data_IF_957654121578
#
_entry.id   IF_957654121578
#
_cell.length_a   1.000
_cell.length_b   1.000
_cell.length_c   1.000
_cell.angle_alpha   90.00
_cell.angle_beta   90.00
_cell.angle_gamma   90.00
#
_symmetry.space_group_name_H-M   'P 1'
#
loop_
_entity.id
_entity.type
_entity.pdbx_description
1 polymer ?
#
# COMPACT_ATOMS: atom_id res chain seq x y z
N UNK A 1 -15.25 -2.75 -17.46
CA UNK A 1 -16.23 -2.71 -18.49
C UNK A 1 -17.26 -2.96 -18.00
N UNK A 2 -17.80 -3.37 -16.65
CA UNK A 2 -18.96 -3.05 -16.38
C UNK A 2 -19.91 -1.76 -16.41
N UNK A 3 -19.30 -0.84 -15.26
CA UNK A 3 -19.99 0.38 -15.07
C UNK A 3 -20.05 1.01 -16.61
N UNK A 4 -19.54 0.76 -18.02
CA UNK A 4 -20.01 1.20 -19.11
C UNK A 4 -20.86 0.91 -19.70
N UNK A 5 -21.28 -0.33 -19.39
CA UNK A 5 -22.56 -1.20 -19.59
C UNK A 5 -23.83 -0.79 -18.76
N UNK A 6 -23.19 -0.49 -17.45
CA UNK A 6 -24.91 0.15 -16.93
C UNK A 6 -25.17 1.47 -17.14
N UNK A 7 -24.24 2.07 -17.25
CA UNK A 7 -24.41 3.55 -18.02
C UNK A 7 -25.44 3.24 -19.16
N UNK A 8 -24.77 2.85 -20.11
CA UNK A 8 -25.02 2.77 -21.53
C UNK A 8 -26.65 2.31 -21.81
N UNK A 9 -26.89 0.87 -20.46
CA UNK A 9 -28.36 0.02 -20.22
C UNK A 9 -29.15 1.70 -19.42
N UNK A 10 -28.60 2.24 -17.98
CA UNK A 10 -29.46 3.35 -17.91
C UNK A 10 -30.15 4.33 -18.53
N UNK A 11 -28.90 4.81 -19.63
CA UNK A 11 -29.68 5.53 -20.95
C UNK A 11 -30.72 4.99 -21.51
N UNK A 12 -30.32 4.12 -22.12
CA UNK A 12 -31.95 3.01 -22.95
C UNK A 12 -33.11 2.64 -22.40
N UNK A 13 -32.74 2.78 -20.99
CA UNK A 13 -33.78 2.09 -20.05
C UNK A 13 -34.77 3.91 -19.82
N UNK A 14 -33.71 4.24 -19.77
CA UNK A 14 -34.38 6.34 -19.58
C UNK A 14 -34.98 6.64 -20.33
N UNK A 15 -34.78 6.35 -22.14
CA UNK A 15 -35.19 7.04 -22.92
C UNK A 15 -36.34 6.12 -23.37
N UNK A 16 -36.77 4.98 -22.73
CA UNK A 16 -38.49 4.48 -23.29
C UNK A 16 -38.95 3.98 -21.87
N UNK A 17 -38.66 5.09 -20.57
CA UNK A 17 -39.10 5.26 -19.69
C UNK A 17 -40.78 5.15 -19.55
N UNK A 18 -41.61 6.13 -20.44
CA UNK A 18 -43.04 6.42 -20.91
C UNK A 18 -43.20 4.82 -21.34
N UNK A 19 -42.57 4.12 -21.50
CA UNK A 19 -43.05 2.67 -21.70
C UNK A 19 -42.81 1.46 -20.71
N UNK A 20 -41.62 1.86 -19.90
CA UNK A 20 -41.15 1.01 -18.78
C UNK A 20 -41.50 1.82 -17.38
N UNK A 21 -42.68 2.30 -17.37
CA UNK A 21 -42.74 2.96 -16.18
C UNK A 21 -42.71 2.42 -14.52
N UNK A 22 -42.90 0.55 -14.83
CA UNK A 22 -42.98 0.07 -14.24
C UNK A 22 -41.58 -0.51 -13.60
N UNK A 23 -40.84 -0.15 -14.20
CA UNK A 23 -39.04 -0.48 -14.35
C UNK A 23 -38.58 0.84 -13.45
N UNK A 24 -39.18 2.29 -12.93
CA UNK A 24 -38.50 3.23 -12.79
C UNK A 24 -37.73 3.35 -11.51
N UNK A 25 -38.40 2.70 -10.36
CA UNK A 25 -37.71 2.65 -9.31
C UNK A 25 -36.45 2.40 -9.21
N UNK A 26 -35.91 0.77 -9.92
CA UNK A 26 -35.25 -0.59 -10.27
C UNK A 26 -34.50 0.84 -11.27
N UNK A 27 -34.65 1.35 -12.01
CA UNK A 27 -33.38 2.46 -13.14
C UNK A 27 -32.87 3.41 -12.02
N UNK A 28 -33.28 3.95 -11.26
CA UNK A 28 -33.20 5.19 -10.28
C UNK A 28 -31.98 4.22 -9.73
N UNK A 29 -32.40 3.36 -8.63
CA UNK A 29 -31.44 2.26 -8.40
C UNK A 29 -30.04 2.08 -9.31
N UNK A 30 -30.40 1.46 -10.26
CA UNK A 30 -29.13 1.30 -10.87
C UNK A 30 -28.36 2.38 -11.18
N UNK A 31 -29.09 3.91 -11.52
CA UNK A 31 -28.00 5.27 -11.54
C UNK A 31 -27.63 4.87 -10.48
N UNK A 32 -27.99 4.87 -9.42
CA UNK A 32 -27.76 5.52 -7.76
C UNK A 32 -26.10 4.12 -7.58
N UNK A 33 -26.37 3.09 -7.98
CA UNK A 33 -25.54 2.45 -8.08
C UNK A 33 -24.05 2.54 -8.61
N UNK A 34 -24.62 2.99 -10.37
CA UNK A 34 -23.10 3.57 -10.97
C UNK A 34 -22.43 4.58 -10.32
N UNK A 35 -23.20 5.71 -9.95
CA UNK A 35 -22.62 6.49 -9.29
C UNK A 35 -21.81 6.30 -8.05
N UNK A 36 -22.37 5.43 -6.72
CA UNK A 36 -21.27 4.70 -5.73
C UNK A 36 -20.23 4.15 -6.46
N UNK A 37 -20.73 3.21 -7.57
CA UNK A 37 -19.41 2.65 -7.97
C UNK A 37 -17.85 3.57 -9.04
N UNK A 38 -19.05 4.60 -9.28
CA UNK A 38 -17.59 5.49 -9.64
C UNK A 38 -16.60 5.89 -8.71
N UNK A 39 -17.62 6.12 -7.57
CA UNK A 39 -16.93 7.36 -6.47
C UNK A 39 -16.18 6.24 -6.03
N UNK A 40 -16.40 5.05 -5.51
CA UNK A 40 -15.14 4.04 -5.35
C UNK A 40 -14.20 3.33 -6.14
N UNK A 41 -14.56 3.48 -7.33
CA UNK A 41 -13.49 3.49 -8.41
C UNK A 41 -12.12 4.70 -8.11
N UNK A 42 -12.50 5.99 -7.93
CA UNK A 42 -11.54 6.93 -7.80
C UNK A 42 -11.51 6.71 -6.69
N UNK A 43 -11.96 6.34 -5.64
CA UNK A 43 -11.05 6.20 -4.17
C UNK A 43 -10.29 5.49 -3.98
N UNK A 44 -10.78 4.19 -4.92
CA UNK A 44 -9.48 3.20 -4.87
C UNK A 44 -8.48 3.52 -5.40
N UNK A 45 -8.39 4.07 -6.43
CA UNK A 45 -7.42 4.61 -7.19
C UNK A 45 -6.55 5.86 -6.62
N UNK A 46 -7.19 6.84 -5.87
CA UNK A 46 -6.62 7.23 -4.54
C UNK A 46 -5.70 6.65 -3.84
N UNK A 47 -6.31 5.66 -3.42
CA UNK A 47 -5.64 4.77 -2.17
C UNK A 47 -4.56 4.19 -2.61
N UNK A 48 -4.84 3.35 -4.01
CA UNK A 48 -3.46 2.83 -5.12
C UNK A 48 -2.45 3.84 -4.77
N UNK A 49 -2.64 4.93 -5.25
CA UNK A 49 -1.26 5.91 -5.56
C UNK A 49 -1.04 6.54 -4.57
N UNK A 50 -1.73 6.58 -2.97
CA UNK A 50 -1.10 7.06 -1.67
C UNK A 50 -0.57 5.30 -1.35
N UNK A 51 -0.48 4.47 -1.89
CA UNK A 51 0.26 2.78 -0.95
C UNK A 51 1.36 3.09 -1.88
N UNK A 52 1.31 3.05 -3.00
CA UNK A 52 2.81 3.27 -3.49
C UNK A 52 3.53 4.41 -3.69
N UNK A 53 2.90 5.42 -2.99
CA UNK A 53 3.84 6.54 -2.04
C UNK A 53 4.44 6.55 -0.93
N UNK A 54 3.51 5.79 -0.02
CA UNK A 54 4.06 5.40 1.48
C UNK A 54 5.13 4.48 1.48
N UNK A 55 4.58 3.45 0.85
CA UNK A 55 5.29 2.29 0.35
C UNK A 55 6.95 2.54 -0.52
N UNK A 56 7.49 3.57 -1.12
CA UNK A 56 8.40 3.95 -1.98
C UNK A 56 8.94 5.01 -0.03
N UNK A 57 8.55 5.83 0.06
CA UNK A 57 8.81 6.61 1.43
C UNK A 57 9.24 5.16 2.54
N UNK A 58 8.63 4.43 2.94
CA UNK A 58 9.31 3.28 3.96
C UNK A 58 10.29 2.48 3.58
N UNK A 59 10.83 2.33 2.35
CA UNK A 59 11.78 1.49 1.37
C UNK A 59 12.74 2.41 1.77
N UNK A 60 12.84 4.18 1.18
CA UNK A 60 13.89 5.08 1.21
C UNK A 60 14.41 4.87 3.43
N UNK A 61 13.24 4.53 3.97
CA UNK A 61 13.19 5.11 5.57
C UNK A 61 14.63 3.74 6.04
N UNK A 62 13.80 2.54 5.76
CA UNK A 62 14.26 1.28 5.83
C UNK A 62 15.85 0.97 5.31
N UNK A 63 16.14 1.62 4.26
CA UNK A 63 17.95 1.80 3.67
C UNK A 63 18.22 2.62 4.12
N UNK A 64 18.03 3.64 4.32
CA UNK A 64 18.81 4.67 5.67
C UNK A 64 19.23 4.40 7.20
N UNK A 65 17.97 3.66 7.95
CA UNK A 65 18.15 3.20 8.76
C UNK A 65 19.45 1.77 8.87
N UNK A 66 19.21 1.13 7.43
CA UNK A 66 19.55 -0.15 7.58
C UNK A 66 22.06 0.59 7.55
N UNK A 67 21.95 1.24 6.64
CA UNK A 67 22.82 2.03 6.55
C UNK A 67 23.81 2.72 7.78
N UNK A 68 22.75 3.79 8.85
CA UNK A 68 23.43 4.05 10.10
C UNK A 68 23.78 3.11 11.01
N UNK A 69 22.76 1.91 11.42
CA UNK A 69 22.63 0.78 11.88
C UNK A 69 23.99 0.28 11.94
N UNK A 70 24.35 -0.39 10.40
CA UNK A 70 25.39 -0.61 10.19
C UNK A 70 26.85 -0.24 10.59
N UNK A 71 26.69 1.03 10.53
CA UNK A 71 28.10 2.24 10.73
C UNK A 71 28.02 2.17 12.59
N UNK A 72 26.92 1.97 13.16
CA UNK A 72 26.72 2.11 14.35
C UNK A 72 27.59 1.04 14.84
N UNK A 73 27.26 -0.32 14.69
CA UNK A 73 27.81 -1.59 14.69
C UNK A 73 29.15 -1.94 14.43
N UNK A 74 29.51 -1.05 13.65
CA UNK A 74 30.97 -1.00 13.02
C UNK A 74 31.83 -0.25 13.96
N UNK A 75 31.14 0.68 14.12
CA UNK A 75 32.09 2.28 15.36
C UNK A 75 31.53 1.46 17.05
N UNK A 76 30.78 0.49 17.33
CA UNK A 76 30.70 0.01 18.53
C UNK A 76 31.81 -1.11 18.87
N UNK A 77 32.26 -1.83 17.37
CA UNK A 77 33.03 -2.89 17.37
C UNK A 77 34.59 -2.40 17.36
N UNK A 78 34.69 -1.16 16.66
CA UNK A 78 36.19 -0.10 16.57
C UNK A 78 36.69 -0.24 18.31
N UNK A 79 35.42 0.74 18.42
CA UNK A 79 35.66 1.53 20.29
C UNK A 79 36.07 0.20 21.12
N UNK A 80 35.15 -0.62 21.11
CA UNK A 80 35.58 -1.75 22.29
C UNK A 80 36.29 -2.90 21.93
N UNK A 81 36.78 -2.63 20.75
CA UNK A 81 37.88 -4.30 19.91
C UNK A 81 37.19 -5.50 19.49
N UNK A 82 37.90 -5.46 18.16
CA UNK A 82 37.20 -6.96 18.39
C UNK A 82 36.85 -8.43 18.97
N UNK A 83 37.24 -8.19 20.13
CA UNK A 83 37.61 -8.88 21.01
C UNK A 83 36.72 -9.39 22.39
N UNK A 84 36.06 -7.73 22.24
CA UNK A 84 35.22 -7.39 23.52
C UNK A 84 33.91 -7.83 23.84
N UNK A 85 33.77 -8.49 24.89
CA UNK A 85 32.65 -9.82 25.62
C UNK A 85 31.24 -8.69 25.36
N UNK A 86 31.36 -7.36 25.55
CA UNK A 86 30.88 -6.19 25.34
C UNK A 86 29.78 -6.11 24.57
N UNK A 87 30.66 -6.64 23.33
CA UNK A 87 29.89 -6.63 21.89
C UNK A 87 28.56 -7.34 21.94
N UNK A 88 28.35 -8.25 22.67
CA UNK A 88 27.24 -9.41 22.82
C UNK A 88 25.75 -8.41 23.21
N UNK A 89 26.52 -7.44 24.04
CA UNK A 89 24.71 -6.34 24.45
C UNK A 89 24.36 -5.44 22.98
N UNK A 90 25.53 -5.34 21.94
CA UNK A 90 24.71 -5.14 20.50
C UNK A 90 24.43 -6.12 19.68
N UNK A 91 24.22 -7.06 20.06
CA UNK A 91 23.95 -8.40 18.80
C UNK A 91 25.15 -8.63 18.00
N UNK A 92 26.56 -7.82 18.52
CA UNK A 92 27.38 -8.59 18.02
C UNK A 92 28.14 -9.41 18.85
N UNK A 93 28.61 -10.31 17.48
CA UNK A 93 29.59 -12.02 18.10
C UNK A 93 31.11 -11.18 18.18
N UNK A 94 31.54 -11.19 19.44
CA UNK A 94 33.27 -11.45 19.29
C UNK A 94 34.23 -11.80 18.86
N UNK A 95 35.08 -11.96 18.08
CA UNK A 95 36.22 -12.89 17.37
C UNK A 95 36.83 -13.96 18.37
N UNK A 96 36.75 -14.95 18.29
CA UNK A 96 37.10 -16.00 19.28
C UNK A 96 38.15 -16.54 18.39
N UNK A 97 39.35 -16.71 18.57
CA UNK A 97 39.82 -17.84 18.03
C UNK A 97 39.46 -19.19 18.30
N UNK A 98 39.30 -20.24 17.47
CA UNK A 98 39.13 -21.23 17.78
C UNK A 98 40.95 -22.36 17.76
N UNK A 99 40.67 -22.63 19.17
CA UNK A 99 41.82 -23.57 19.82
C UNK A 99 41.59 -24.40 18.45
N UNK A 100 43.39 -24.85 17.69
CA UNK A 100 43.32 -25.73 16.83
C UNK A 100 44.30 -27.19 17.82
#
# INVERSE_FOLDING_TARGET
>A
MHLKKWGDQGKALAANAAELSFLEPKRQRLAELLTLAQDLTAEQNTLTARKQEVTRQLAAVIAEGRILSTFLMVGVREHFGSRAEKLVEFGLQPFRSQPR
#
